data_IF_937276050684
#
_entry.id   IF_937276050684
#
_cell.length_a   1.000
_cell.length_b   1.000
_cell.length_c   1.000
_cell.angle_alpha   90.00
_cell.angle_beta   90.00
_cell.angle_gamma   90.00
#
_symmetry.space_group_name_H-M   'P 1'
#
loop_
_entity.id
_entity.type
_entity.pdbx_description
1 polymer ?
#
# COMPACT_ATOMS: atom_id res chain seq x y z
N UNK A 1 0.15 22.24 -11.36
CA UNK A 1 1.23 20.80 -11.95
C UNK A 1 0.86 19.56 -11.10
N UNK A 2 0.04 19.28 -10.36
CA UNK A 2 -0.21 18.47 -9.04
C UNK A 2 -0.44 17.15 -8.91
N UNK A 3 -1.18 16.11 -10.04
CA UNK A 3 -1.51 15.33 -9.28
C UNK A 3 -1.28 14.21 -10.39
N UNK A 4 -0.69 14.39 -11.54
CA UNK A 4 0.21 13.35 -12.44
C UNK A 4 1.59 13.45 -12.04
N UNK A 5 2.25 14.14 -11.50
CA UNK A 5 3.54 14.28 -11.14
C UNK A 5 3.59 13.89 -9.75
N UNK A 6 2.79 13.66 -8.74
CA UNK A 6 2.64 13.13 -7.75
C UNK A 6 2.49 11.43 -7.74
N UNK A 7 1.39 10.93 -9.06
CA UNK A 7 1.44 10.09 -9.22
C UNK A 7 2.50 9.05 -9.63
N UNK A 8 3.12 9.69 -10.92
CA UNK A 8 4.69 9.04 -11.26
C UNK A 8 5.12 8.51 -9.83
N UNK A 9 5.77 9.99 -9.59
CA UNK A 9 6.77 9.05 -8.23
C UNK A 9 5.75 8.22 -7.46
N UNK A 10 4.24 8.30 -6.76
CA UNK A 10 4.65 7.37 -5.66
C UNK A 10 3.83 6.25 -6.12
N UNK A 11 3.36 6.38 -7.59
CA UNK A 11 2.98 4.82 -8.37
C UNK A 11 4.32 4.41 -8.06
N UNK A 12 5.31 4.62 -9.03
CA UNK A 12 6.77 3.99 -9.11
C UNK A 12 7.28 3.69 -7.84
N UNK A 13 7.36 4.18 -6.55
CA UNK A 13 7.61 4.11 -5.47
C UNK A 13 6.94 3.32 -4.95
N UNK A 14 5.02 2.20 -5.34
CA UNK A 14 4.70 1.45 -5.08
C UNK A 14 5.67 0.04 -5.20
N UNK A 15 5.96 -0.21 -6.40
CA UNK A 15 6.67 -1.40 -6.99
C UNK A 15 7.51 -2.36 -5.94
N UNK A 16 8.42 -1.44 -4.72
CA UNK A 16 9.09 -2.21 -3.67
C UNK A 16 7.81 -2.88 -2.85
N UNK A 17 6.36 -2.86 -2.66
CA UNK A 17 5.76 -3.58 -2.17
C UNK A 17 5.68 -4.92 -2.80
N UNK A 18 6.39 -5.34 -3.40
CA UNK A 18 5.93 -6.76 -4.09
C UNK A 18 6.49 -7.95 -3.32
N UNK A 19 5.87 -8.76 -3.04
CA UNK A 19 6.63 -9.99 -2.31
C UNK A 19 7.23 -11.10 -3.59
N UNK A 20 6.84 -10.54 -5.10
CA UNK A 20 7.59 -11.51 -5.96
C UNK A 20 8.73 -10.34 -6.81
N UNK A 21 9.95 -10.81 -6.24
CA UNK A 21 11.01 -10.28 -7.51
C UNK A 21 11.53 -11.12 -8.42
N UNK A 22 9.91 -11.36 -9.27
CA UNK A 22 10.62 -12.36 -10.51
C UNK A 22 10.62 -10.61 -11.15
N UNK A 23 11.99 -10.54 -11.64
CA UNK A 23 12.84 -9.47 -12.74
C UNK A 23 11.65 -9.38 -13.79
N UNK A 24 11.74 -7.42 -13.54
CA UNK A 24 10.61 -6.60 -14.49
C UNK A 24 10.70 -7.43 -15.92
N UNK A 25 9.76 -8.53 -15.82
CA UNK A 25 8.91 -8.89 -17.66
C UNK A 25 9.07 -7.03 -17.95
N UNK A 26 9.84 -6.84 -18.90
CA UNK A 26 9.29 -5.32 -19.90
C UNK A 26 8.14 -5.80 -20.65
N UNK A 27 7.35 -7.52 -20.87
CA UNK A 27 6.38 -7.89 -21.35
C UNK A 27 5.33 -7.59 -20.39
N UNK A 28 5.12 -7.20 -19.33
CA UNK A 28 3.75 -6.84 -18.47
C UNK A 28 3.33 -5.54 -18.70
N UNK A 29 4.18 -4.71 -19.79
CA UNK A 29 3.64 -3.09 -20.02
C UNK A 29 2.97 -3.78 -21.33
N UNK A 30 1.97 -3.87 -21.06
CA UNK A 30 0.96 -4.30 -22.14
C UNK A 30 -0.12 -3.39 -22.71
N UNK A 31 -0.03 -2.04 -22.81
CA UNK A 31 -1.15 -0.74 -22.90
C UNK A 31 -1.15 0.27 -22.56
N UNK A 32 -0.41 1.11 -23.16
CA UNK A 32 -0.14 2.35 -22.17
C UNK A 32 0.61 2.43 -20.76
N UNK A 33 1.75 3.23 -20.64
CA UNK A 33 2.26 3.47 -19.54
C UNK A 33 2.00 4.38 -18.81
N UNK A 34 0.65 3.93 -18.05
CA UNK A 34 -0.24 4.75 -17.17
C UNK A 34 0.69 4.70 -15.74
N UNK A 35 1.19 5.43 -15.03
CA UNK A 35 1.63 5.30 -13.55
C UNK A 35 0.62 4.91 -13.00
N UNK A 36 1.19 3.97 -11.83
CA UNK A 36 0.62 2.98 -11.16
C UNK A 36 -0.71 2.23 -11.25
N UNK A 37 -0.37 1.83 -12.26
CA UNK A 37 -1.22 0.26 -13.16
C UNK A 37 0.02 -1.04 -12.75
N UNK A 38 -0.72 -1.41 -11.94
CA UNK A 38 0.11 -2.70 -11.76
C UNK A 38 -1.09 -4.28 -12.29
N UNK A 39 -0.49 -5.29 -12.95
CA UNK A 39 -1.39 -5.98 -13.84
C UNK A 39 -1.27 -7.32 -12.31
N UNK A 40 -2.26 -7.59 -11.78
CA UNK A 40 -2.26 -8.77 -10.70
C UNK A 40 -2.47 -9.76 -11.55
N UNK A 41 -2.13 -10.98 -11.33
CA UNK A 41 -2.62 -12.34 -11.60
C UNK A 41 -3.39 -13.11 -10.75
N UNK A 42 -4.70 -13.70 -10.99
CA UNK A 42 -5.38 -14.58 -10.65
C UNK A 42 -4.97 -15.93 -10.45
N UNK A 43 -5.47 -16.86 -8.89
CA UNK A 43 -5.01 -18.07 -9.73
C UNK A 43 -5.59 -19.13 -10.78
N UNK A 44 -6.54 -18.45 -11.47
CA UNK A 44 -6.83 -19.03 -12.92
C UNK A 44 -5.79 -18.57 -13.99
N UNK A 45 -5.09 -17.67 -13.49
CA UNK A 45 -4.10 -17.24 -14.91
C UNK A 45 -4.77 -15.51 -15.42
N UNK A 46 -6.38 -15.09 -15.13
CA UNK A 46 -6.36 -13.96 -15.31
C UNK A 46 -5.57 -13.06 -14.75
N UNK A 47 -5.04 -11.77 -15.97
CA UNK A 47 -4.89 -10.79 -15.39
C UNK A 47 -5.73 -9.65 -14.82
N UNK A 48 -5.48 -8.80 -14.13
CA UNK A 48 -6.70 -7.79 -13.68
C UNK A 48 -5.74 -7.13 -13.36
N UNK A 49 -5.46 -5.48 -13.76
CA UNK A 49 -5.40 -4.23 -13.61
C UNK A 49 -5.83 -3.80 -12.58
N UNK A 50 -4.41 -2.98 -11.85
CA UNK A 50 -4.96 -2.68 -10.38
C UNK A 50 -4.02 -1.19 -10.31
N UNK A 51 -4.45 -0.28 -9.73
CA UNK A 51 -4.22 0.68 -8.99
C UNK A 51 -3.11 0.89 -8.04
N UNK A 52 -2.21 0.53 -8.38
CA UNK A 52 -1.00 0.48 -6.72
C UNK A 52 -0.39 1.62 -6.94
N UNK A 53 -0.82 2.40 -5.83
CA UNK A 53 0.07 3.60 -5.70
C UNK A 53 0.45 3.82 -3.64
N UNK A 54 1.13 4.48 -3.69
CA UNK A 54 1.54 5.39 -2.33
C UNK A 54 0.53 6.11 -1.84
N UNK A 55 -0.38 6.35 -0.24
CA UNK A 55 -0.60 7.70 -0.09
C UNK A 55 0.55 8.73 -0.27
N UNK A 56 1.81 8.55 0.89
CA UNK A 56 3.00 9.19 0.99
C UNK A 56 4.36 8.30 0.67
N UNK A 57 5.23 9.01 0.03
CA UNK A 57 6.53 7.75 0.38
C UNK A 57 7.60 9.10 1.74
N UNK A 58 7.08 9.56 2.47
CA UNK A 58 6.94 9.93 3.59
C UNK A 58 7.79 9.13 4.62
N UNK A 59 8.83 8.45 5.20
CA UNK A 59 8.74 7.91 6.23
C UNK A 59 9.60 8.38 7.16
N UNK A 60 9.46 8.01 8.33
CA UNK A 60 10.42 8.02 9.54
C UNK A 60 11.59 7.12 10.26
N UNK A 61 10.44 5.44 8.85
CA UNK A 61 12.13 4.61 9.55
C UNK A 61 13.06 4.42 8.84
N UNK A 62 13.84 3.71 9.17
CA UNK A 62 15.60 3.37 8.37
C UNK A 62 15.65 1.71 7.70
N UNK A 63 14.62 1.17 7.07
CA UNK A 63 14.31 0.17 6.73
C UNK A 63 15.84 0.19 5.40
N UNK A 64 16.66 -0.76 5.45
CA UNK A 64 18.00 -0.53 4.41
C UNK A 64 17.34 -1.20 3.09
N UNK A 65 16.65 -2.29 3.36
CA UNK A 65 16.03 -2.60 1.87
C UNK A 65 14.74 -1.35 0.91
N UNK A 66 14.72 -0.37 1.92
CA UNK A 66 13.63 0.67 1.26
C UNK A 66 14.18 1.76 0.53
N UNK A 67 13.96 1.98 -0.67
CA UNK A 67 14.00 3.38 -1.72
C UNK A 67 13.91 4.36 -0.45
N UNK A 68 12.42 4.55 0.32
CA UNK A 68 11.21 5.34 1.36
C UNK A 68 11.97 5.28 2.64
N UNK A 69 13.08 5.25 2.97
CA UNK A 69 13.62 5.17 4.26
C UNK A 69 14.03 6.26 4.50
N UNK A 70 14.37 6.77 6.55
CA UNK A 70 14.21 7.93 6.45
C UNK A 70 15.73 9.18 5.85
N UNK A 71 16.84 7.82 5.62
CA UNK A 71 18.14 8.54 5.38
C UNK A 71 18.46 9.38 3.59
N UNK A 72 17.43 8.32 3.09
CA UNK A 72 17.53 8.89 1.50
C UNK A 72 16.95 10.25 1.10
N UNK A 73 18.21 10.80 0.17
CA UNK A 73 17.39 12.06 -0.06
C UNK A 73 16.98 12.19 -1.49
N UNK A 74 15.47 12.23 -1.58
CA UNK A 74 14.51 12.29 -2.63
C UNK A 74 13.43 13.33 -2.33
N UNK A 75 12.54 13.49 -3.30
CA UNK A 75 11.28 14.87 -3.57
C UNK A 75 10.11 13.68 -2.75
N UNK A 76 10.15 14.37 -0.87
CA UNK A 76 8.97 13.78 -0.56
C UNK A 76 7.62 14.07 -0.89
N UNK A 77 7.02 13.80 -1.24
CA UNK A 77 5.54 13.90 -1.75
C UNK A 77 4.72 13.37 -0.92
N UNK A 78 3.22 13.47 -0.71
CA UNK A 78 1.92 13.08 -0.71
C UNK A 78 0.92 13.35 -1.24
N UNK A 79 -0.07 12.38 -1.40
CA UNK A 79 -1.58 12.92 -1.63
C UNK A 79 -2.39 13.19 -0.68
N UNK A 80 -3.02 14.17 -0.57
CA UNK A 80 -4.21 14.53 0.07
C UNK A 80 -5.17 12.95 -0.33
N UNK A 81 -6.04 13.12 0.73
CA UNK A 81 -7.30 11.68 0.99
C UNK A 81 -8.33 12.26 -0.22
N UNK A 82 -8.13 13.51 -0.42
CA UNK A 82 -9.27 13.45 -2.04
C UNK A 82 -8.69 13.67 -3.72
N UNK A 83 -7.52 14.15 -3.64
CA UNK A 83 -6.53 13.80 -4.45
C UNK A 83 -6.61 12.12 -5.20
N UNK A 84 -6.23 11.51 -4.49
CA UNK A 84 -5.85 9.94 -4.65
C UNK A 84 -7.08 9.16 -4.78
N UNK A 85 -8.28 9.80 -4.24
CA UNK A 85 -10.02 9.37 -4.76
C UNK A 85 -9.80 9.91 -5.95
N UNK A 86 -10.10 11.24 -6.33
CA UNK A 86 -10.28 11.94 -7.51
C UNK A 86 -9.34 10.73 -8.81
N UNK A 87 -8.12 10.43 -8.31
CA UNK A 87 -7.52 9.89 -9.68
C UNK A 87 -7.85 8.54 -9.29
N UNK A 88 -8.07 7.45 -8.56
CA UNK A 88 -8.38 6.67 -8.56
C UNK A 88 -9.69 5.90 -9.50
N UNK A 89 -10.89 6.93 -8.61
CA UNK A 89 -11.74 7.42 -9.76
C UNK A 89 -11.97 7.43 -11.19
N UNK A 90 -11.13 8.61 -11.24
CA UNK A 90 -10.77 8.69 -12.70
C UNK A 90 -9.98 7.40 -13.23
N UNK A 91 -9.11 6.70 -13.20
CA UNK A 91 -8.28 5.53 -13.40
C UNK A 91 -9.47 4.29 -13.62
N UNK A 92 -10.78 4.07 -12.60
CA UNK A 92 -11.87 3.30 -12.70
C UNK A 92 -12.27 3.71 -13.71
N UNK A 93 -13.13 4.66 -13.86
CA UNK A 93 -14.43 5.22 -15.14
C UNK A 93 -13.97 5.19 -16.14
N UNK A 94 -12.65 5.38 -16.29
CA UNK A 94 -12.05 5.03 -17.65
C UNK A 94 -11.90 3.58 -18.15
N UNK A 95 -11.91 2.43 -17.26
CA UNK A 95 -11.33 1.33 -17.03
C UNK A 95 -9.38 1.12 -17.48
N UNK A 96 -9.17 1.90 -16.99
CA UNK A 96 -7.45 1.91 -16.47
C UNK A 96 -6.95 0.83 -15.33
N UNK A 97 -8.09 1.14 -14.52
CA UNK A 97 -7.92 0.15 -13.17
C UNK A 97 -8.86 -0.72 -12.70
N UNK A 98 -8.99 -1.70 -12.45
CA UNK A 98 -10.39 -2.31 -11.64
C UNK A 98 -10.67 -2.65 -10.30
N UNK A 99 -9.16 -2.33 -9.62
CA UNK A 99 -9.34 -2.16 -8.21
C UNK A 99 -8.04 -1.63 -7.70
N UNK A 100 -8.41 -1.16 -6.13
CA UNK A 100 -7.10 -0.90 -5.54
C UNK A 100 -6.23 -1.23 -4.54
N UNK A 101 -4.90 -1.15 -4.83
CA UNK A 101 -4.10 -0.89 -4.22
C UNK A 101 -3.21 -0.19 -3.53
N UNK A 102 -3.41 0.15 -2.48
CA UNK A 102 -3.54 1.09 -1.22
C UNK A 102 -2.20 1.20 -0.18
N UNK A 103 -0.86 1.24 -0.36
CA UNK A 103 0.05 1.20 1.02
C UNK A 103 0.30 2.65 0.81
N UNK A 104 1.29 2.45 2.34
CA UNK A 104 1.99 4.69 2.37
C UNK A 104 3.11 4.38 3.34
N UNK A 105 3.96 5.10 3.03
CA UNK A 105 5.20 5.81 4.34
C UNK A 105 4.48 5.77 5.53
N UNK A 106 5.28 6.00 6.17
CA UNK A 106 4.63 6.65 8.07
C UNK A 106 5.44 7.69 8.35
N UNK A 107 4.94 9.01 7.76
CA UNK A 107 5.29 10.20 8.50
C UNK A 107 4.98 10.47 9.86
N UNK A 108 5.74 10.08 10.61
CA UNK A 108 5.87 9.79 11.94
C UNK A 108 4.83 8.57 13.16
N UNK A 109 3.72 8.80 13.19
CA UNK A 109 2.86 7.75 13.75
C UNK A 109 2.20 7.02 13.03
N UNK A 110 1.85 5.34 12.90
CA UNK A 110 1.64 4.25 12.37
C UNK A 110 -0.07 4.43 12.49
N UNK A 111 -0.63 4.62 13.34
CA UNK A 111 -1.86 5.03 13.14
C UNK A 111 -2.87 6.01 12.22
N UNK A 112 -2.06 7.35 12.68
CA UNK A 112 -2.30 8.12 11.46
C UNK A 112 -1.85 7.68 9.71
N UNK A 113 -1.05 7.29 9.88
CA UNK A 113 -0.52 6.72 8.57
C UNK A 113 -1.81 6.21 8.51
N UNK A 114 -2.12 4.73 8.64
CA UNK A 114 -3.12 3.93 8.75
C UNK A 114 -4.18 4.81 8.23
N UNK A 115 -4.91 5.13 9.42
CA UNK A 115 -6.22 5.94 9.92
C UNK A 115 -6.47 6.72 8.26
N UNK A 116 -5.13 7.48 7.40
CA UNK A 116 -5.49 8.18 6.26
C UNK A 116 -5.66 7.22 4.92
N UNK A 117 -5.25 5.65 5.18
CA UNK A 117 -5.42 4.82 4.21
C UNK A 117 -6.92 4.67 4.50
N UNK A 118 -7.18 4.25 5.61
CA UNK A 118 -8.38 3.54 6.13
C UNK A 118 -9.75 4.47 5.87
N UNK A 119 -9.34 6.30 5.66
CA UNK A 119 -10.28 7.09 5.33
C UNK A 119 -10.94 7.04 3.58
N UNK A 120 -9.82 6.96 3.24
CA UNK A 120 -9.76 6.68 1.77
C UNK A 120 -10.62 5.44 0.83
N UNK A 121 -10.60 4.32 2.03
CA UNK A 121 -11.26 3.37 1.65
C UNK A 121 -12.86 3.49 2.39
N UNK A 122 -12.87 3.93 3.14
CA UNK A 122 -14.67 4.54 3.95
C UNK A 122 -15.05 5.31 2.82
N UNK A 123 -14.36 6.70 2.69
CA UNK A 123 -15.34 7.63 1.22
C UNK A 123 -15.73 6.71 0.69
N UNK A 124 -14.35 5.91 -0.32
CA UNK A 124 -14.51 4.92 -1.75
C UNK A 124 -15.95 3.76 -1.02
N UNK A 125 -15.78 3.46 0.16
CA UNK A 125 -17.31 2.94 0.36
C UNK A 125 -18.89 3.54 0.42
N UNK A 126 -18.29 4.11 1.12
CA UNK A 126 -19.77 5.52 1.50
C UNK A 126 -20.13 6.30 0.81
N UNK A 127 -19.25 6.87 0.39
CA UNK A 127 -19.85 8.38 -0.06
C UNK A 127 -20.00 8.56 -1.51
N UNK A 128 -18.50 7.12 -2.61
CA UNK A 128 -18.56 7.12 -3.97
C UNK A 128 -19.09 5.57 -4.44
N UNK A 129 -19.67 4.68 -3.58
CA UNK A 129 -20.14 3.48 -3.43
C UNK A 129 -19.68 2.65 -4.09
N UNK A 130 -18.14 2.72 -4.55
CA UNK A 130 -17.30 1.69 -5.18
C UNK A 130 -17.32 0.60 -4.55
N UNK A 131 -17.45 -0.20 -5.38
CA UNK A 131 -17.96 -2.10 -4.73
C UNK A 131 -17.09 -2.81 -5.38
N UNK A 132 -15.76 -2.08 -6.01
CA UNK A 132 -15.00 -3.13 -6.49
C UNK A 132 -13.99 -3.62 -5.56
N UNK A 133 -12.97 -4.01 -5.92
CA UNK A 133 -11.25 -4.58 -4.99
C UNK A 133 -10.62 -3.87 -4.70
N UNK A 134 -10.55 -3.21 -3.45
CA UNK A 134 -9.71 -2.88 -2.27
C UNK A 134 -8.94 -3.74 -1.81
N UNK A 135 -7.10 -3.32 -1.62
CA UNK A 135 -6.26 -4.14 -0.88
C UNK A 135 -5.61 -3.01 0.07
N UNK A 136 -5.47 -2.94 1.58
CA UNK A 136 -4.83 -2.26 1.76
C UNK A 136 -3.82 -2.79 2.43
N UNK A 137 -2.48 -2.20 2.34
CA UNK A 137 -1.53 -2.29 3.35
C UNK A 137 -1.63 -2.03 4.74
N UNK A 138 -1.50 -2.65 5.77
CA UNK A 138 -0.87 -2.75 6.92
C UNK A 138 0.22 -1.85 7.28
N UNK A 139 0.21 -0.97 7.82
CA UNK A 139 0.97 -0.24 8.31
C UNK A 139 1.95 -1.00 9.59
N UNK A 140 3.06 -1.46 9.83
CA UNK A 140 3.74 -1.88 10.98
C UNK A 140 3.42 -1.12 12.12
N UNK A 141 3.44 -1.25 13.27
CA UNK A 141 3.26 -0.32 14.06
C UNK A 141 1.42 0.04 14.54
N UNK A 142 0.52 -0.38 12.98
CA UNK A 142 -0.89 0.08 13.37
C UNK A 142 -1.81 -0.13 14.38
N UNK A 143 -2.42 0.40 15.10
CA UNK A 143 -3.37 -0.14 16.35
C UNK A 143 -4.05 -1.50 15.42
N UNK A 144 -4.74 -2.00 16.57
CA UNK A 144 -5.66 -3.23 16.52
C UNK A 144 -7.15 -2.45 15.71
N UNK A 145 -7.22 -1.74 16.39
CA UNK A 145 -8.35 -0.63 15.56
C UNK A 145 -8.29 -0.22 14.50
N UNK A 146 -7.51 0.26 14.20
CA UNK A 146 -7.21 1.00 12.05
C UNK A 146 -7.17 -0.73 11.89
N UNK A 147 -6.49 -1.63 12.20
CA UNK A 147 -6.73 -2.85 11.36
C UNK A 147 -8.11 -3.53 11.02
N UNK A 148 -8.85 -3.57 12.46
CA UNK A 148 -10.23 -3.80 12.33
C UNK A 148 -10.98 -2.89 11.25
N UNK A 149 -10.79 -1.47 11.76
CA UNK A 149 -11.47 -0.58 10.65
C UNK A 149 -10.80 -1.03 9.31
N UNK A 150 -9.91 -0.93 8.67
CA UNK A 150 -9.20 -1.30 7.59
C UNK A 150 -9.88 -3.19 6.74
N UNK A 151 -10.03 -3.92 7.88
CA UNK A 151 -10.58 -5.41 7.04
C UNK A 151 -12.33 -5.06 6.99
N UNK A 152 -12.54 -4.08 8.28
CA UNK A 152 -14.32 -4.42 7.79
C UNK A 152 -14.75 -3.23 6.27
N UNK A 153 -13.70 -2.61 5.67
CA UNK A 153 -13.87 -1.64 4.17
C UNK A 153 -12.93 -2.35 3.15
N UNK A 154 -11.98 -3.07 3.30
CA UNK A 154 -10.75 -3.70 2.28
C UNK A 154 -11.96 -5.16 2.07
N UNK A 155 -11.19 -5.57 0.88
CA UNK A 155 -11.36 -6.54 0.40
C UNK A 155 -10.41 -7.67 1.03
N UNK A 156 -9.47 -6.89 0.55
CA UNK A 156 -7.94 -7.63 1.39
C UNK A 156 -7.00 -6.66 2.27
N UNK A 157 -6.15 -7.36 3.27
CA UNK A 157 -5.45 -6.48 3.67
C UNK A 157 -3.80 -7.44 4.22
N UNK A 158 -2.69 -6.70 3.84
CA UNK A 158 -1.64 -7.58 3.76
C UNK A 158 -1.12 -6.77 4.77
N UNK A 159 -0.10 -7.48 5.78
CA UNK A 159 1.94 -6.43 6.22
C UNK A 159 2.65 -7.95 5.84
N UNK A 160 3.75 -7.35 5.55
CA UNK A 160 5.74 -8.03 5.18
C UNK A 160 5.95 -8.34 6.34
N UNK A 161 6.49 -9.38 6.27
CA UNK A 161 7.20 -9.94 7.52
C UNK A 161 8.70 -9.59 7.24
N UNK A 162 9.30 -9.09 5.79
CA UNK A 162 10.51 -8.99 5.20
C UNK A 162 11.69 -9.71 5.66
N UNK A 163 11.83 -10.15 7.19
CA UNK A 163 12.85 -11.38 7.72
C UNK A 163 11.88 -12.36 8.44
N UNK A 164 12.83 -13.40 8.38
CA UNK A 164 12.41 -15.06 8.77
C UNK A 164 12.31 -15.19 10.37
N UNK A 165 13.76 -14.36 10.51
CA UNK A 165 13.96 -13.99 12.20
C UNK A 165 14.02 -12.89 12.86
N UNK A 166 13.77 -12.64 14.10
CA UNK A 166 13.90 -11.28 14.79
C UNK A 166 15.13 -10.52 14.72
N UNK A 167 16.29 -11.31 14.69
CA UNK A 167 18.14 -11.22 14.59
C UNK A 167 18.18 -10.67 13.47
N UNK A 168 17.82 -11.25 12.14
CA UNK A 168 17.82 -10.85 10.75
C UNK A 168 16.91 -9.44 10.69
N UNK A 169 15.43 -9.42 11.19
CA UNK A 169 14.95 -8.15 11.30
C UNK A 169 15.53 -7.07 11.94
N UNK A 170 16.41 -6.77 12.86
CA UNK A 170 17.04 -6.08 13.55
C UNK A 170 18.34 -5.56 12.84
N UNK A 171 19.18 -6.60 12.10
CA UNK A 171 19.84 -6.00 10.59
C UNK A 171 19.20 -4.99 9.68
N UNK A 172 17.92 -5.08 9.48
CA UNK A 172 17.34 -4.68 8.36
C UNK A 172 16.91 -3.19 8.46
N UNK A 173 16.35 -3.23 10.01
CA UNK A 173 15.99 -1.15 10.72
C UNK A 173 16.15 -1.53 12.25
N UNK A 174 16.60 -0.58 12.39
CA UNK A 174 16.51 0.02 14.46
C UNK A 174 14.98 0.32 14.85
N UNK A 175 14.00 1.07 14.14
CA UNK A 175 12.98 1.84 14.05
C UNK A 175 11.97 1.33 14.32
N UNK A 176 12.17 -0.15 14.04
CA UNK A 176 10.79 -1.06 13.84
C UNK A 176 11.38 -2.41 14.82
N UNK A 177 10.47 -2.70 15.68
CA UNK A 177 9.63 -4.14 16.48
C UNK A 177 9.64 -5.41 15.60
N UNK A 178 10.13 -6.40 15.53
CA UNK A 178 9.33 -7.69 14.57
C UNK A 178 8.44 -7.92 15.76
N UNK A 179 8.36 -8.16 16.93
CA UNK A 179 7.17 -9.28 17.32
C UNK A 179 6.09 -8.25 17.81
N UNK A 180 6.65 -6.91 18.28
CA UNK A 180 4.93 -6.24 18.38
C UNK A 180 4.86 -5.22 16.30
N UNK A 181 5.58 -4.82 15.97
CA UNK A 181 4.90 -4.17 14.52
C UNK A 181 4.56 -5.09 13.98
N UNK A 182 5.30 -6.09 13.60
CA UNK A 182 4.85 -7.19 12.82
C UNK A 182 3.93 -8.39 12.79
N UNK A 183 4.34 -9.41 13.91
CA UNK A 183 3.93 -10.60 13.72
C UNK A 183 2.73 -10.58 15.00
N UNK A 184 2.44 -9.30 15.55
CA UNK A 184 1.16 -8.93 16.87
C UNK A 184 0.29 -8.66 15.53
N UNK A 185 0.70 -7.48 14.32
CA UNK A 185 -0.53 -7.19 13.79
C UNK A 185 -0.92 -8.34 12.74
N UNK A 186 0.30 -9.29 12.14
CA UNK A 186 -0.62 -10.77 11.22
C UNK A 186 -1.37 -11.54 12.37
N UNK A 187 -1.03 -11.39 13.78
CA UNK A 187 -1.77 -12.17 14.61
C UNK A 187 -2.94 -11.23 14.73
N UNK A 188 -2.98 -10.36 14.56
CA UNK A 188 -4.41 -10.05 14.96
C UNK A 188 -5.37 -10.24 13.61
N UNK A 189 -4.52 -9.89 12.65
CA UNK A 189 -5.52 -9.83 11.28
C UNK A 189 -5.95 -11.42 11.05
N UNK A 190 -4.90 -12.14 11.32
CA UNK A 190 -5.95 -13.97 11.20
C UNK A 190 -6.80 -13.79 12.64
N UNK A 191 -6.79 -13.39 13.89
CA UNK A 191 -8.08 -13.25 14.52
C UNK A 191 -9.53 -12.94 14.05
N UNK A 192 -8.57 -11.69 13.45
CA UNK A 192 -10.36 -11.09 12.63
C UNK A 192 -11.01 -11.62 11.92
N UNK A 193 -9.73 -12.28 10.81
CA UNK A 193 -10.31 -13.21 9.68
C UNK A 193 -11.03 -14.48 10.64
N UNK A 194 -11.82 -14.79 11.25
CA UNK A 194 -12.08 -16.05 11.81
C UNK A 194 -13.84 -15.64 12.72
N UNK A 195 -13.80 -14.30 12.60
CA UNK A 195 -15.10 -13.79 12.80
C UNK A 195 -16.05 -13.62 11.51
#
# INVERSE_FOLDING_TARGET
MMEIQKLRILGEASQYDLCNHVGLNQENFTSRNLPGIYHARTQGGCQVPLFKVLMSNHCTSDCNYCINHCHNRFERIEFSLEELISVFLHYYQNHYAEGLFLSSGMPGDADMAMENMVEVAHKLRLEYEYKGYIHLKIIPGASYDMIKRAMNLADRVSVNLESATAAGFQELTSTKDYHNDVLRRMKWIGRLKKR
#
